data_IF_389480009303
#
_entry.id   IF_389480009303
#
_cell.length_a   1.000
_cell.length_b   1.000
_cell.length_c   1.000
_cell.angle_alpha   90.00
_cell.angle_beta   90.00
_cell.angle_gamma   90.00
#
_symmetry.space_group_name_H-M   'P 1'
#
loop_
_entity.id
_entity.type
_entity.pdbx_description
1 polymer ?
#
# COMPACT_ATOMS: atom_id res chain seq x y z
N UNK A 1 -44.05 34.09 4.16
CA UNK A 1 -44.63 32.82 3.99
C UNK A 1 -43.62 32.09 5.12
N UNK A 2 -44.23 31.06 5.90
CA UNK A 2 -43.28 30.57 7.32
C UNK A 2 -43.32 29.30 6.74
N UNK A 3 -41.43 28.99 7.14
CA UNK A 3 -40.66 27.99 7.15
C UNK A 3 -40.31 27.29 8.72
N UNK A 4 -40.76 28.13 9.60
CA UNK A 4 -40.70 28.46 11.04
C UNK A 4 -41.20 27.24 12.32
N UNK A 5 -42.00 26.04 11.72
CA UNK A 5 -42.79 24.95 13.06
C UNK A 5 -42.34 24.01 12.58
N UNK A 6 -42.37 23.34 11.22
CA UNK A 6 -42.04 22.15 11.22
C UNK A 6 -40.93 21.55 11.25
N UNK A 7 -39.78 22.50 11.09
CA UNK A 7 -38.34 21.75 11.68
C UNK A 7 -37.91 21.53 12.92
N UNK A 8 -38.76 22.81 14.27
CA UNK A 8 -38.67 22.79 15.39
C UNK A 8 -39.50 21.12 15.63
N UNK A 9 -40.49 21.05 15.54
CA UNK A 9 -41.28 19.77 15.91
C UNK A 9 -40.68 18.53 15.28
N UNK A 10 -39.98 18.08 14.34
CA UNK A 10 -39.06 17.27 13.78
C UNK A 10 -38.24 17.02 14.29
N UNK A 11 -37.31 18.00 15.09
CA UNK A 11 -36.10 17.66 16.02
C UNK A 11 -36.44 17.65 17.94
N UNK A 12 -37.59 18.02 18.49
CA UNK A 12 -38.28 17.51 19.35
C UNK A 12 -38.64 16.34 19.30
N UNK A 13 -39.34 15.85 18.35
CA UNK A 13 -39.69 14.50 18.20
C UNK A 13 -38.34 13.40 18.40
N UNK A 14 -37.53 13.60 17.43
CA UNK A 14 -36.48 13.12 17.52
C UNK A 14 -35.53 12.82 18.86
N UNK A 15 -35.80 14.22 19.83
CA UNK A 15 -34.80 14.24 21.09
C UNK A 15 -35.98 13.14 21.81
N UNK A 16 -37.04 13.32 21.69
CA UNK A 16 -38.00 12.40 23.00
C UNK A 16 -37.68 11.15 22.22
N UNK A 17 -37.92 10.22 21.21
CA UNK A 17 -37.70 9.14 21.13
C UNK A 17 -35.88 8.52 21.25
N UNK A 18 -35.05 9.53 21.50
CA UNK A 18 -34.01 9.28 22.28
C UNK A 18 -34.17 9.18 23.61
N UNK A 19 -35.16 9.91 24.53
CA UNK A 19 -34.73 9.71 25.82
C UNK A 19 -35.90 8.59 25.94
N UNK A 20 -36.06 7.68 25.66
CA UNK A 20 -37.16 6.98 25.96
C UNK A 20 -36.45 5.59 25.76
N UNK A 21 -35.37 5.50 24.80
CA UNK A 21 -34.90 4.52 24.73
C UNK A 21 -33.85 3.88 25.70
N UNK A 22 -33.55 4.80 26.73
CA UNK A 22 -32.29 4.77 27.85
C UNK A 22 -32.94 4.46 29.35
N UNK A 23 -34.45 4.57 29.11
CA UNK A 23 -35.46 4.15 30.71
C UNK A 23 -35.55 2.50 30.35
N UNK A 24 -35.21 1.52 29.76
CA UNK A 24 -35.58 0.32 29.71
C UNK A 24 -34.02 -0.41 29.43
N UNK A 25 -33.35 -0.33 30.20
CA UNK A 25 -32.31 -1.42 31.02
C UNK A 25 -32.36 -1.59 32.35
N UNK A 26 -33.18 -2.92 32.61
CA UNK A 26 -32.72 -2.93 33.94
C UNK A 26 -31.96 -3.41 34.64
N UNK A 27 -31.71 -2.97 35.86
CA UNK A 27 -29.99 -3.03 36.99
C UNK A 27 -30.03 -4.70 36.87
N UNK A 28 -29.35 -5.66 37.15
CA UNK A 28 -28.78 -6.47 37.97
C UNK A 28 -27.42 -6.37 37.67
N UNK A 29 -27.18 -5.85 39.30
CA UNK A 29 -26.97 -6.86 40.46
C UNK A 29 -25.49 -7.68 40.50
N UNK A 30 -24.54 -7.41 40.78
CA UNK A 30 -23.35 -8.10 41.42
C UNK A 30 -23.45 -9.40 41.70
N UNK A 31 -22.66 -10.22 41.05
CA UNK A 31 -22.07 -11.56 41.72
C UNK A 31 -20.62 -11.46 41.23
N UNK A 32 -19.46 -11.26 42.06
CA UNK A 32 -18.03 -11.36 41.97
C UNK A 32 -17.75 -13.11 43.03
N UNK A 33 -17.26 -13.95 42.19
CA UNK A 33 -16.84 -15.17 42.83
C UNK A 33 -15.21 -14.83 42.82
N UNK A 34 -14.59 -14.81 44.12
CA UNK A 34 -13.25 -15.10 44.58
C UNK A 34 -12.29 -16.10 44.07
N UNK A 35 -10.98 -16.04 43.32
CA UNK A 35 -10.28 -16.85 42.83
C UNK A 35 -8.98 -16.04 42.77
N UNK A 36 -8.67 -16.69 43.88
CA UNK A 36 -6.92 -15.94 44.21
C UNK A 36 -5.62 -16.85 43.36
N UNK A 37 -4.74 -16.24 42.95
CA UNK A 37 -3.37 -17.06 42.62
C UNK A 37 -2.69 -15.86 41.20
N UNK A 38 -2.27 -14.57 41.30
CA UNK A 38 -0.44 -14.91 41.86
C UNK A 38 0.39 -14.89 41.07
N UNK A 39 0.61 -14.01 39.95
CA UNK A 39 1.96 -14.05 39.52
C UNK A 39 2.83 -12.84 39.38
N UNK A 40 3.88 -12.57 40.51
CA UNK A 40 5.02 -11.68 40.29
C UNK A 40 6.34 -12.30 39.15
N UNK A 41 6.61 -11.39 38.68
CA UNK A 41 7.82 -12.40 37.43
C UNK A 41 9.13 -12.49 38.13
N UNK A 42 10.33 -13.46 37.93
CA UNK A 42 11.49 -13.61 38.54
C UNK A 42 12.07 -13.83 37.00
N UNK A 43 13.52 -13.38 36.46
CA UNK A 43 14.01 -13.18 35.69
C UNK A 43 15.22 -14.35 36.32
N UNK A 44 15.69 -15.10 35.29
CA UNK A 44 16.71 -15.92 35.62
C UNK A 44 17.42 -16.73 33.83
N UNK A 45 18.65 -16.56 33.91
CA UNK A 45 19.61 -16.83 32.95
C UNK A 45 19.92 -18.43 32.45
N UNK A 46 20.22 -18.56 31.74
CA UNK A 46 20.09 -20.39 31.39
C UNK A 46 21.70 -21.24 31.92
N UNK A 47 21.00 -22.62 31.79
CA UNK A 47 21.50 -23.62 32.09
C UNK A 47 21.77 -25.15 31.07
N UNK A 48 23.12 -25.19 31.12
CA UNK A 48 23.70 -26.37 29.88
C UNK A 48 23.12 -27.15 30.33
N UNK A 49 23.30 -28.17 28.82
CA UNK A 49 23.27 -29.69 28.83
C UNK A 49 21.98 -30.74 28.64
N UNK A 50 21.98 -31.77 27.34
CA UNK A 50 22.39 -32.76 27.24
C UNK A 50 21.69 -33.24 25.76
N UNK A 51 22.26 -33.98 25.00
CA UNK A 51 22.39 -34.87 23.71
C UNK A 51 21.62 -35.41 24.28
N UNK A 52 20.03 -36.35 23.19
CA UNK A 52 20.59 -37.66 22.68
C UNK A 52 20.65 -37.94 21.07
N UNK A 53 21.51 -39.18 20.87
CA UNK A 53 21.08 -40.45 20.03
C UNK A 53 20.94 -40.62 18.63
N UNK A 54 22.18 -41.11 17.67
CA UNK A 54 22.81 -41.08 16.60
C UNK A 54 21.18 -42.67 16.04
N UNK A 55 21.34 -42.62 14.67
CA UNK A 55 20.75 -44.12 14.20
C UNK A 55 22.39 -44.51 13.31
N UNK A 56 22.30 -45.58 14.06
CA UNK A 56 23.50 -47.10 13.25
C UNK A 56 23.74 -47.28 11.66
N UNK A 57 24.76 -47.08 11.23
CA UNK A 57 25.54 -47.57 9.87
C UNK A 57 24.99 -48.93 9.24
N UNK A 58 25.09 -48.61 7.48
CA UNK A 58 26.08 -49.66 7.21
C UNK A 58 26.12 -48.39 5.65
N UNK A 59 27.12 -49.79 4.88
CA UNK A 59 28.73 -49.36 4.80
C UNK A 59 29.06 -49.53 3.84
N UNK A 60 30.69 -49.02 3.97
CA UNK A 60 32.00 -49.72 2.86
C UNK A 60 32.21 -49.47 1.24
N UNK A 61 32.80 -48.89 0.55
CA UNK A 61 34.62 -48.60 1.32
C UNK A 61 35.36 -48.25 -0.49
N UNK A 62 36.63 -47.53 -0.15
CA UNK A 62 37.51 -47.72 -1.09
C UNK A 62 37.72 -46.42 -1.98
N UNK A 63 39.06 -45.86 -1.30
CA UNK A 63 40.20 -45.29 -1.83
C UNK A 63 40.65 -44.15 -2.47
N UNK A 64 41.74 -43.45 -2.59
CA UNK A 64 42.89 -43.07 -1.70
C UNK A 64 43.09 -41.01 -1.71
N UNK A 65 44.52 -41.22 -1.19
CA UNK A 65 44.54 -39.78 -0.29
C UNK A 65 45.67 -38.85 -0.95
N UNK A 66 45.72 -37.86 -0.05
CA UNK A 66 47.09 -37.40 -0.15
C UNK A 66 47.03 -35.46 -0.38
N UNK A 67 47.40 -34.84 0.65
CA UNK A 67 48.36 -33.27 0.24
C UNK A 67 47.41 -32.82 1.53
N UNK A 68 49.25 -32.43 2.53
CA UNK A 68 49.61 -31.66 3.71
C UNK A 68 49.09 -30.16 3.17
N UNK A 69 48.82 -29.38 3.62
CA UNK A 69 49.75 -27.95 4.50
C UNK A 69 49.56 -26.68 3.63
N UNK A 70 49.49 -26.05 4.59
CA UNK A 70 49.88 -23.98 4.87
C UNK A 70 49.11 -22.86 4.82
N UNK A 71 48.62 -22.52 5.62
CA UNK A 71 48.63 -20.93 5.98
C UNK A 71 49.07 -20.09 4.98
N UNK A 72 48.24 -19.35 4.87
CA UNK A 72 48.41 -17.61 4.78
C UNK A 72 47.13 -16.98 5.17
N UNK A 73 47.13 -16.14 6.21
CA UNK A 73 46.02 -14.96 6.93
C UNK A 73 46.70 -14.36 6.25
N UNK A 74 45.07 -13.39 5.59
CA UNK A 74 45.18 -12.01 5.11
C UNK A 74 44.00 -11.21 5.30
N UNK A 75 44.31 -10.12 6.19
CA UNK A 75 43.52 -9.26 6.26
C UNK A 75 42.90 -8.32 5.50
N UNK A 76 41.21 -8.44 5.18
CA UNK A 76 41.02 -7.44 4.86
C UNK A 76 39.90 -7.14 5.08
N UNK A 77 39.40 -5.85 5.67
CA UNK A 77 37.86 -5.47 5.80
C UNK A 77 37.97 -4.75 4.71
N UNK A 78 36.57 -3.66 4.48
CA UNK A 78 34.98 -4.36 5.14
C UNK A 78 33.87 -4.53 4.03
N UNK A 79 33.22 -5.19 4.24
CA UNK A 79 32.08 -5.49 3.25
C UNK A 79 31.45 -4.88 2.60
N UNK A 80 31.80 -4.61 0.99
CA UNK A 80 30.94 -4.35 -0.08
C UNK A 80 29.01 -4.94 0.63
N UNK A 81 28.01 -4.25 0.64
CA UNK A 81 26.65 -4.69 0.76
C UNK A 81 26.77 -5.30 -0.78
N UNK A 82 26.55 -6.44 -1.45
CA UNK A 82 26.52 -6.65 -2.31
C UNK A 82 24.68 -6.83 -2.54
N UNK A 83 24.01 -6.06 -3.11
CA UNK A 83 22.53 -5.94 -3.46
C UNK A 83 22.27 -8.02 -4.00
N UNK A 84 21.54 -8.18 -2.85
CA UNK A 84 21.22 -9.45 -2.99
C UNK A 84 20.16 -9.70 -4.16
N UNK A 85 20.89 -10.19 -5.19
CA UNK A 85 19.94 -10.70 -6.52
C UNK A 85 19.03 -11.06 -5.88
N UNK A 86 17.93 -10.96 -6.01
CA UNK A 86 16.13 -10.76 -5.54
C UNK A 86 15.82 -12.04 -6.58
N UNK A 87 16.36 -12.88 -6.25
CA UNK A 87 15.92 -14.16 -7.18
C UNK A 87 14.31 -14.72 -7.48
N UNK A 88 13.82 -13.93 -8.25
CA UNK A 88 11.99 -13.82 -8.16
C UNK A 88 11.30 -15.32 -9.19
N UNK A 89 10.98 -15.55 -7.74
CA UNK A 89 10.36 -16.90 -8.59
C UNK A 89 9.27 -17.17 -9.46
N UNK A 90 9.35 -18.37 -10.16
CA UNK A 90 8.22 -18.14 -11.34
C UNK A 90 7.08 -18.44 -11.07
N UNK A 91 6.23 -17.88 -11.62
CA UNK A 91 4.96 -17.79 -12.49
C UNK A 91 4.66 -16.83 -13.22
N UNK A 92 5.70 -17.07 -14.71
CA UNK A 92 5.13 -16.92 -15.77
C UNK A 92 6.20 -16.39 -16.64
N UNK A 93 6.55 -17.24 -17.75
CA UNK A 93 7.59 -17.44 -18.31
C UNK A 93 8.29 -15.78 -19.04
N UNK A 94 9.24 -15.08 -18.05
CA UNK A 94 10.32 -14.70 -18.90
C UNK A 94 10.96 -15.10 -20.33
N UNK A 95 10.46 -16.60 -20.32
CA UNK A 95 10.94 -17.30 -21.96
C UNK A 95 9.57 -17.53 -22.98
N UNK A 96 8.51 -16.79 -22.77
CA UNK A 96 8.21 -16.59 -23.57
C UNK A 96 8.25 -15.46 -24.50
N UNK A 97 9.74 -14.96 -24.73
CA UNK A 97 10.63 -14.46 -25.91
C UNK A 97 10.18 -13.13 -26.15
N UNK A 98 11.25 -12.17 -25.59
CA UNK A 98 11.26 -10.94 -26.63
C UNK A 98 11.66 -11.49 -27.30
N UNK A 99 12.07 -12.39 -28.40
CA UNK A 99 11.93 -12.51 -29.69
C UNK A 99 11.03 -12.81 -30.54
N UNK A 100 9.94 -13.26 -29.55
CA UNK A 100 8.54 -12.45 -30.80
C UNK A 100 7.38 -11.70 -30.63
N UNK A 101 7.98 -10.77 -29.32
CA UNK A 101 7.50 -9.04 -29.38
C UNK A 101 8.18 -8.09 -30.66
N UNK A 102 7.01 -7.95 -31.28
CA UNK A 102 7.24 -6.84 -31.76
C UNK A 102 7.66 -5.87 -31.55
N UNK A 103 8.36 -4.61 -32.26
CA UNK A 103 8.65 -3.34 -31.09
C UNK A 103 7.88 -2.13 -31.88
N UNK A 104 7.65 -1.14 -30.87
CA UNK A 104 7.18 0.40 -31.49
C UNK A 104 8.75 0.79 -31.87
N UNK A 105 8.33 1.74 -33.03
CA UNK A 105 9.99 2.66 -32.91
C UNK A 105 9.99 3.63 -31.55
N UNK A 106 9.39 3.73 -30.52
CA UNK A 106 9.34 4.22 -29.27
C UNK A 106 10.55 3.34 -28.20
N UNK A 107 10.06 1.94 -28.59
CA UNK A 107 10.88 1.15 -27.87
C UNK A 107 10.48 0.58 -27.26
N UNK A 108 9.08 0.23 -26.88
CA UNK A 108 7.99 -0.25 -26.27
C UNK A 108 7.64 -2.00 -27.07
N UNK A 109 8.11 -3.38 -26.17
CA UNK A 109 8.19 -4.40 -27.07
C UNK A 109 6.34 -5.22 -26.24
N UNK A 110 5.84 -5.51 -27.61
CA UNK A 110 4.43 -6.17 -27.11
C UNK A 110 3.99 -7.51 -28.08
N UNK A 111 3.08 -8.30 -27.55
CA UNK A 111 2.37 -9.21 -28.36
C UNK A 111 1.13 -9.15 -28.26
N UNK A 112 0.05 -9.81 -29.64
CA UNK A 112 -0.72 -10.27 -29.54
C UNK A 112 -1.28 -11.07 -28.33
N UNK A 113 -2.62 -10.66 -27.78
CA UNK A 113 -3.49 -11.99 -26.94
C UNK A 113 -3.64 -13.37 -27.41
N UNK A 114 -3.61 -14.25 -27.02
CA UNK A 114 -4.32 -15.65 -27.72
C UNK A 114 -5.40 -15.67 -28.58
N UNK A 115 -6.25 -14.95 -28.12
CA UNK A 115 -7.42 -14.66 -28.70
C UNK A 115 -7.04 -13.81 -29.82
N UNK A 116 -6.23 -13.33 -30.47
CA UNK A 116 -5.79 -12.09 -30.93
C UNK A 116 -7.25 -10.46 -31.33
N UNK A 117 -7.79 -10.63 -29.79
CA UNK A 117 -8.45 -9.16 -29.28
C UNK A 117 -7.70 -7.97 -29.00
N UNK A 118 -6.37 -8.12 -28.55
CA UNK A 118 -5.41 -7.02 -28.22
C UNK A 118 -4.69 -7.18 -27.80
N UNK A 119 -3.60 -6.28 -27.96
CA UNK A 119 -2.37 -6.26 -27.77
C UNK A 119 -1.60 -6.06 -26.20
N UNK A 120 -0.95 -6.30 -25.60
CA UNK A 120 -0.09 -6.90 -24.30
C UNK A 120 1.37 -5.96 -24.30
N UNK A 121 1.50 -4.99 -23.41
CA UNK A 121 2.88 -4.65 -23.67
C UNK A 121 3.88 -5.80 -22.76
N UNK A 122 4.82 -5.53 -23.27
CA UNK A 122 5.58 -7.03 -22.62
C UNK A 122 7.30 -6.26 -22.41
N UNK A 123 7.74 -5.69 -22.63
CA UNK A 123 8.91 -5.03 -22.40
C UNK A 123 9.70 -3.43 -22.44
N UNK A 124 10.28 -3.27 -22.43
CA UNK A 124 11.08 -1.93 -22.73
C UNK A 124 12.62 -2.03 -23.50
N UNK A 125 12.56 -1.79 -24.35
CA UNK A 125 13.98 -1.73 -25.13
C UNK A 125 14.48 -0.48 -25.78
N UNK A 126 14.01 0.89 -25.51
CA UNK A 126 13.79 2.34 -25.85
C UNK A 126 15.08 2.57 -24.95
N UNK A 127 15.86 3.38 -24.99
CA UNK A 127 16.94 4.55 -24.52
C UNK A 127 16.66 5.46 -24.28
N UNK A 128 15.32 5.71 -24.12
CA UNK A 128 14.91 7.89 -23.49
C UNK A 128 14.43 6.92 -22.00
N UNK A 129 14.36 8.28 -21.64
CA UNK A 129 13.68 8.50 -19.93
C UNK A 129 12.38 8.33 -20.31
N UNK A 130 11.48 8.31 -21.04
CA UNK A 130 9.92 7.92 -21.31
C UNK A 130 9.81 7.44 -21.92
N UNK A 131 8.94 6.18 -21.21
CA UNK A 131 7.84 5.25 -22.10
C UNK A 131 6.91 5.53 -22.19
N UNK A 132 5.93 5.69 -23.12
CA UNK A 132 4.82 5.85 -24.22
C UNK A 132 4.19 4.62 -24.67
N UNK A 133 2.92 4.03 -23.73
CA UNK A 133 2.62 3.19 -24.76
C UNK A 133 1.22 3.47 -25.33
N UNK A 134 1.44 2.99 -26.52
CA UNK A 134 0.16 3.09 -27.74
C UNK A 134 -0.75 2.85 -27.04
N UNK A 135 -1.78 3.70 -27.70
CA UNK A 135 -3.03 3.12 -27.20
C UNK A 135 -3.95 2.45 -28.38
N UNK A 136 -3.13 1.83 -29.60
CA UNK A 136 -3.70 0.82 -30.33
C UNK A 136 -2.14 0.32 -31.05
N UNK A 137 -1.86 -0.88 -31.51
CA UNK A 137 -0.84 -1.36 -32.38
C UNK A 137 -1.25 -2.01 -33.29
N UNK A 138 -1.04 -2.15 -34.68
CA UNK A 138 -1.78 -3.25 -35.77
C UNK A 138 -3.54 -3.31 -35.69
N UNK A 139 -4.26 -1.59 -35.27
CA UNK A 139 -5.24 -1.58 -35.33
C UNK A 139 -6.09 -2.23 -34.11
N UNK A 140 -5.03 -3.12 -33.18
CA UNK A 140 -6.01 -3.28 -31.61
C UNK A 140 -5.22 -2.81 -31.21
N UNK A 141 -6.05 -2.62 -29.76
CA UNK A 141 -6.08 -1.98 -28.41
C UNK A 141 -4.93 -2.54 -27.44
N UNK A 142 -4.03 -1.92 -26.91
CA UNK A 142 -3.29 -1.80 -25.96
C UNK A 142 -3.94 -2.25 -24.64
N UNK A 143 -4.39 -3.38 -24.16
CA UNK A 143 -4.62 -3.34 -22.77
C UNK A 143 -4.22 -3.59 -21.95
N UNK A 144 -3.06 -4.11 -21.92
CA UNK A 144 -2.52 -5.08 -20.82
C UNK A 144 -1.10 -5.17 -20.29
N UNK A 145 -0.31 -4.38 -19.67
CA UNK A 145 1.01 -4.33 -19.56
C UNK A 145 1.20 -5.99 -18.42
N UNK A 146 2.33 -6.61 -19.25
CA UNK A 146 2.04 -7.80 -18.05
C UNK A 146 3.53 -7.82 -17.54
N UNK A 147 3.48 -8.47 -16.51
CA UNK A 147 4.28 -9.02 -15.29
C UNK A 147 5.47 -8.72 -15.60
N UNK A 148 6.31 -7.87 -15.11
CA UNK A 148 7.69 -7.29 -15.28
C UNK A 148 7.75 -6.12 -16.46
N UNK A 149 6.77 -6.36 -17.05
CA UNK A 149 6.93 -5.35 -18.38
C UNK A 149 8.08 -4.68 -18.46
N UNK A 150 8.03 -3.68 -17.30
CA UNK A 150 9.01 -2.45 -16.74
C UNK A 150 10.29 -2.09 -16.59
N UNK A 151 10.20 -3.50 -15.45
CA UNK A 151 11.17 -3.80 -14.72
C UNK A 151 12.05 -3.40 -14.81
N UNK A 152 12.80 -3.37 -13.64
CA UNK A 152 14.69 -2.83 -13.53
C UNK A 152 14.83 -1.73 -14.56
N UNK A 153 14.26 -0.67 -15.04
CA UNK A 153 14.65 0.32 -16.19
C UNK A 153 15.08 1.33 -15.23
N UNK A 154 16.27 1.26 -15.82
CA UNK A 154 17.18 2.12 -14.80
C UNK A 154 17.06 3.79 -15.05
N UNK A 155 16.62 4.21 -16.37
CA UNK A 155 16.74 5.55 -16.98
C UNK A 155 15.45 6.26 -17.13
N UNK A 156 14.10 5.11 -16.73
CA UNK A 156 13.15 5.96 -17.06
C UNK A 156 12.46 6.78 -16.03
N UNK A 157 12.36 8.16 -16.52
CA UNK A 157 12.15 8.77 -15.22
C UNK A 157 9.92 9.06 -15.36
N UNK A 158 9.78 9.02 -16.66
CA UNK A 158 7.45 8.87 -16.68
C UNK A 158 7.48 7.88 -17.47
N UNK A 159 6.18 7.61 -17.24
CA UNK A 159 5.23 6.61 -17.75
C UNK A 159 4.06 6.94 -18.35
N UNK A 160 3.69 7.04 -19.36
CA UNK A 160 2.55 8.02 -20.09
C UNK A 160 1.74 6.43 -20.31
N UNK A 161 0.40 6.04 -19.65
CA UNK A 161 -0.35 4.85 -20.31
C UNK A 161 -1.52 5.44 -21.01
N UNK A 162 -1.94 5.24 -21.96
CA UNK A 162 -3.30 5.37 -22.64
C UNK A 162 -4.08 4.40 -21.78
N UNK A 163 -5.65 5.10 -21.62
CA UNK A 163 -6.64 4.86 -21.24
C UNK A 163 -7.54 3.37 -21.38
N UNK A 164 -7.05 2.52 -22.17
CA UNK A 164 -7.25 1.78 -22.49
C UNK A 164 -6.60 0.37 -22.17
N UNK A 165 -5.96 0.70 -21.04
CA UNK A 165 -5.66 0.07 -20.31
C UNK A 165 -6.44 -0.40 -19.20
N UNK A 166 -6.74 -2.22 -18.86
CA UNK A 166 -7.49 -2.45 -17.90
C UNK A 166 -6.52 -3.19 -16.80
N UNK A 167 -5.22 -4.13 -17.71
CA UNK A 167 -4.46 -4.48 -16.41
C UNK A 167 -3.13 -4.71 -16.15
N UNK A 168 -2.74 -4.86 -15.38
CA UNK A 168 -1.28 -4.58 -14.91
C UNK A 168 -1.26 -5.82 -14.36
N UNK A 169 0.47 -6.36 -14.68
CA UNK A 169 0.60 -7.19 -14.23
C UNK A 169 1.43 -6.95 -12.96
N UNK A 170 1.67 -8.60 -12.12
CA UNK A 170 2.74 -8.39 -10.95
C UNK A 170 4.11 -7.47 -11.01
N UNK A 171 4.86 -6.90 -10.48
CA UNK A 171 6.14 -6.06 -10.94
C UNK A 171 6.28 -5.24 -12.15
N UNK A 172 5.45 -5.11 -12.50
CA UNK A 172 5.27 -4.13 -13.81
C UNK A 172 6.20 -3.09 -13.90
N UNK A 173 6.35 -2.18 -12.89
CA UNK A 173 7.27 -1.32 -12.67
C UNK A 173 8.20 -1.20 -11.43
N UNK A 174 8.63 -2.41 -11.24
CA UNK A 174 9.60 -2.67 -9.46
C UNK A 174 10.99 -2.49 -10.30
N UNK A 175 11.34 -2.21 -9.01
CA UNK A 175 12.67 -1.68 -9.40
C UNK A 175 13.51 -0.48 -10.55
N UNK A 176 12.34 0.67 -10.74
CA UNK A 176 13.22 1.57 -11.26
C UNK A 176 13.30 2.63 -10.59
N UNK A 177 14.57 2.45 -10.38
CA UNK A 177 14.90 4.10 -9.30
C UNK A 177 15.01 5.38 -9.86
N UNK A 178 14.89 5.54 -11.04
CA UNK A 178 14.36 7.12 -11.59
C UNK A 178 13.18 7.09 -11.68
N UNK A 179 12.21 6.37 -11.62
CA UNK A 179 10.77 6.68 -12.26
C UNK A 179 10.58 7.98 -10.73
N UNK A 180 10.07 9.08 -11.37
CA UNK A 180 9.66 10.24 -10.43
C UNK A 180 8.19 10.04 -10.90
N UNK A 181 7.14 10.00 -11.93
CA UNK A 181 5.75 9.97 -12.01
C UNK A 181 5.10 8.67 -13.17
N UNK A 182 3.96 8.98 -12.32
CA UNK A 182 2.91 7.63 -13.22
C UNK A 182 1.51 8.33 -12.88
N UNK A 183 0.94 8.48 -14.16
CA UNK A 183 -0.70 8.31 -13.82
C UNK A 183 -1.09 6.87 -14.44
N UNK A 184 -1.98 6.45 -13.23
CA UNK A 184 -3.09 5.35 -13.72
C UNK A 184 -4.21 5.79 -14.38
N UNK A 185 -4.25 4.89 -15.54
CA UNK A 185 -5.85 4.80 -16.34
C UNK A 185 -6.80 4.75 -15.56
N UNK A 186 -7.94 5.03 -15.79
CA UNK A 186 -9.29 5.45 -14.99
C UNK A 186 -10.09 3.98 -15.30
N UNK A 187 -9.29 2.95 -15.89
CA UNK A 187 -9.96 1.44 -16.74
C UNK A 187 -8.99 0.61 -15.48
N UNK A 188 -8.22 0.55 -14.31
CA UNK A 188 -7.47 -0.06 -13.70
C UNK A 188 -8.36 -0.48 -12.43
N UNK A 189 -8.93 -1.43 -12.19
CA UNK A 189 -9.38 -1.82 -10.93
C UNK A 189 -8.36 -2.43 -9.49
N UNK A 190 -6.98 -2.59 -9.70
CA UNK A 190 -6.42 -3.17 -9.22
C UNK A 190 -4.76 -3.16 -9.56
N UNK A 191 -3.95 -2.39 -8.15
CA UNK A 191 -2.26 -2.59 -8.29
C UNK A 191 -2.18 -3.77 -7.82
N UNK A 192 -1.54 -4.54 -8.83
CA UNK A 192 -0.98 -5.99 -8.06
C UNK A 192 -0.01 -5.97 -7.32
N UNK A 193 0.57 -6.87 -7.07
CA UNK A 193 1.23 -7.86 -6.11
C UNK A 193 2.86 -7.26 -6.62
N UNK A 194 3.24 -5.69 -5.97
CA UNK A 194 4.60 -5.20 -5.67
C UNK A 194 5.29 -4.95 -6.86
N UNK A 195 3.74 -4.55 -7.58
CA UNK A 195 3.76 -3.46 -9.08
C UNK A 195 4.71 -2.18 -9.10
N UNK A 196 5.15 -1.41 -8.20
CA UNK A 196 6.27 -0.57 -8.15
C UNK A 196 7.38 -0.48 -6.81
N UNK A 197 7.84 -1.92 -6.04
CA UNK A 197 8.55 -2.28 -5.69
C UNK A 197 9.50 -1.33 -5.87
N UNK A 198 10.08 -0.88 -4.64
CA UNK A 198 11.71 -0.49 -4.93
C UNK A 198 11.82 0.53 -6.23
N UNK A 199 10.52 1.32 -6.48
CA UNK A 199 10.63 2.88 -7.59
C UNK A 199 11.31 3.53 -6.57
N UNK A 200 12.29 4.17 -5.95
CA UNK A 200 12.75 5.00 -5.15
C UNK A 200 12.52 6.60 -5.56
N UNK A 201 12.24 6.56 -6.37
CA UNK A 201 12.37 8.25 -7.27
C UNK A 201 10.86 8.57 -7.17
N UNK A 202 9.85 7.52 -7.29
CA UNK A 202 8.29 7.84 -7.26
C UNK A 202 7.91 8.70 -6.37
N UNK A 203 7.83 10.15 -6.68
CA UNK A 203 7.22 10.81 -5.89
C UNK A 203 5.75 11.30 -6.31
N UNK A 204 5.33 10.75 -7.35
CA UNK A 204 3.55 11.79 -7.81
C UNK A 204 3.47 10.19 -8.49
N UNK A 205 2.27 9.62 -7.69
CA UNK A 205 1.19 8.79 -8.45
C UNK A 205 -0.11 9.23 -8.18
N UNK A 206 -0.88 9.24 -9.26
CA UNK A 206 -2.18 9.44 -9.35
C UNK A 206 -3.06 8.05 -9.50
N UNK A 207 -3.84 7.90 -8.26
CA UNK A 207 -4.76 6.79 -8.46
C UNK A 207 -6.10 6.79 -9.23
N UNK A 208 -6.48 6.15 -10.01
CA UNK A 208 -7.82 5.85 -10.49
C UNK A 208 -9.08 6.00 -9.72
N UNK A 209 -9.96 6.32 -9.78
CA UNK A 209 -11.20 6.66 -9.01
C UNK A 209 -12.04 5.11 -9.19
N UNK A 210 -11.68 4.21 -10.24
CA UNK A 210 -12.36 2.91 -10.49
C UNK A 210 -11.55 1.65 -9.34
N UNK A 211 -10.05 2.31 -8.80
CA UNK A 211 -9.17 1.30 -7.89
C UNK A 211 -10.10 0.96 -6.42
N UNK A 212 -9.89 -0.84 -6.55
CA UNK A 212 -10.85 -1.90 -5.35
C UNK A 212 -9.11 -2.15 -4.86
N UNK A 213 -8.05 -2.41 -5.36
CA UNK A 213 -7.41 -2.88 -4.53
C UNK A 213 -6.14 -2.81 -4.56
N UNK A 214 -5.67 -3.13 -3.65
CA UNK A 214 -3.61 -2.45 -4.00
C UNK A 214 -3.19 -4.08 -3.45
N UNK A 215 -2.21 -4.42 -4.11
CA UNK A 215 -1.30 -5.66 -3.96
C UNK A 215 -0.19 -5.55 -2.43
N UNK A 216 -0.04 -6.93 -2.26
CA UNK A 216 1.13 -6.71 -1.14
C UNK A 216 2.54 -6.43 -1.35
N UNK A 217 3.22 -5.71 -0.69
CA UNK A 217 4.06 -4.96 -1.42
C UNK A 217 4.12 -3.84 -2.32
N UNK A 218 3.28 -3.61 -2.90
CA UNK A 218 2.73 -2.36 -3.94
C UNK A 218 3.72 -1.91 -4.63
N UNK A 219 3.95 -0.61 -2.97
CA UNK A 219 4.73 0.37 -2.70
C UNK A 219 5.81 0.44 -2.16
N UNK A 220 6.17 -1.27 -1.87
CA UNK A 220 7.30 -1.35 -1.05
C UNK A 220 8.50 -0.64 -1.37
N UNK A 221 9.60 -0.01 -0.49
CA UNK A 221 10.84 1.00 -0.67
C UNK A 221 10.32 1.94 -1.94
N UNK A 222 9.46 2.96 -1.87
CA UNK A 222 8.58 4.10 -2.51
C UNK A 222 9.39 5.07 -1.72
N UNK A 223 11.19 5.04 -1.24
CA UNK A 223 11.24 6.61 -0.56
C UNK A 223 11.07 7.80 -0.82
N UNK A 224 10.46 8.07 -2.02
CA UNK A 224 10.19 10.05 -1.99
C UNK A 224 8.91 9.73 -2.28
N UNK A 225 8.06 8.93 -1.79
CA UNK A 225 6.32 9.06 -2.15
C UNK A 225 5.86 9.60 -1.32
N UNK A 226 5.49 11.27 -1.49
CA UNK A 226 5.14 11.60 -0.03
C UNK A 226 3.43 11.84 0.40
N UNK A 227 2.67 12.70 -0.55
CA UNK A 227 1.30 12.38 -0.50
C UNK A 227 0.48 11.81 -1.61
N UNK A 228 -0.04 10.74 -1.12
CA UNK A 228 -0.80 10.06 -2.24
C UNK A 228 -2.77 9.55 -1.13
N UNK A 229 -3.59 10.58 -2.63
CA UNK A 229 -4.65 10.40 -2.11
C UNK A 229 -5.40 8.76 -2.49
N UNK A 230 -6.26 8.57 -1.85
CA UNK A 230 -6.53 7.17 -1.92
C UNK A 230 -8.09 7.59 -2.24
N UNK A 231 -8.68 6.62 -3.12
CA UNK A 231 -9.50 7.03 -3.57
C UNK A 231 -10.95 6.24 -2.51
N UNK A 232 -12.21 6.84 -2.94
CA UNK A 232 -12.92 6.19 -2.40
C UNK A 232 -13.23 4.85 -2.35
N UNK A 233 -13.28 3.76 -3.83
CA UNK A 233 -13.61 2.72 -3.82
C UNK A 233 -12.26 1.70 -3.19
N UNK A 234 -11.31 2.03 -2.60
CA UNK A 234 -10.21 1.26 -2.55
C UNK A 234 -10.80 0.30 -1.32
N UNK A 235 -10.64 -0.88 -0.90
CA UNK A 235 -11.52 -1.68 0.37
C UNK A 235 -10.39 -2.92 0.17
N UNK A 236 -9.35 -3.15 -0.30
CA UNK A 236 -8.25 -3.77 -0.18
C UNK A 236 -6.93 -3.14 -0.20
N UNK A 237 -5.96 -3.36 0.93
CA UNK A 237 -4.76 -3.20 0.68
C UNK A 237 -3.87 -4.43 1.56
N UNK A 238 -3.02 -4.52 0.69
CA UNK A 238 -2.06 -5.87 0.72
C UNK A 238 -1.29 -5.81 2.25
N UNK A 239 -0.32 -6.76 2.89
CA UNK A 239 0.45 -6.37 3.16
C UNK A 239 1.36 -5.83 2.89
N UNK A 240 2.29 -5.44 3.99
CA UNK A 240 4.01 -4.02 3.87
C UNK A 240 3.47 -3.39 2.36
N UNK A 241 2.13 -3.24 1.71
CA UNK A 241 1.84 -2.41 0.23
C UNK A 241 2.53 -0.42 0.30
N UNK A 242 2.78 -0.46 1.32
CA UNK A 242 3.87 0.97 2.09
C UNK A 242 5.00 0.42 2.65
N UNK A 243 5.00 -0.49 3.00
CA UNK A 243 6.66 -0.85 3.76
C UNK A 243 7.76 0.21 3.23
N UNK A 244 8.81 0.88 4.21
CA UNK A 244 9.68 1.56 4.14
C UNK A 244 9.07 3.06 2.80
N UNK A 245 8.51 3.26 3.00
CA UNK A 245 7.73 4.56 2.33
C UNK A 245 8.17 5.69 3.05
N UNK A 246 8.94 6.18 2.94
CA UNK A 246 9.78 7.26 4.02
C UNK A 246 9.06 8.79 4.03
N UNK A 247 8.56 8.96 5.05
CA UNK A 247 7.68 10.29 4.72
C UNK A 247 6.59 10.27 4.07
N UNK A 248 5.73 8.87 3.90
CA UNK A 248 4.46 8.57 3.52
C UNK A 248 3.22 9.11 4.33
N UNK A 249 2.47 10.24 3.27
CA UNK A 249 1.00 10.60 3.96
C UNK A 249 0.11 10.04 3.29
N UNK A 250 -1.08 9.43 4.07
CA UNK A 250 -2.24 9.13 3.03
C UNK A 250 -3.02 9.90 3.45
N UNK A 251 -3.80 10.52 2.26
CA UNK A 251 -5.14 11.35 2.49
C UNK A 251 -6.14 10.32 2.50
N UNK A 252 -6.52 9.91 3.50
CA UNK A 252 -7.74 9.17 3.70
C UNK A 252 -9.30 9.76 3.50
N UNK A 253 -9.35 10.81 3.08
CA UNK A 253 -10.60 11.93 3.46
C UNK A 253 -11.65 11.33 2.77
N UNK A 254 -12.08 10.47 2.05
CA UNK A 254 -12.49 9.63 1.23
C UNK A 254 -13.30 8.51 1.17
N UNK A 255 -12.07 7.56 2.14
CA UNK A 255 -11.58 6.53 2.42
C UNK A 255 -11.34 6.07 4.17
N UNK A 256 -12.11 5.36 4.56
CA UNK A 256 -12.65 4.70 5.98
C UNK A 256 -11.05 3.40 5.85
N UNK A 257 -11.69 2.99 5.13
CA UNK A 257 -10.59 1.61 5.27
C UNK A 257 -8.71 2.12 5.34
N UNK A 258 -8.74 2.63 4.22
CA UNK A 258 -6.82 3.00 4.33
C UNK A 258 -6.84 3.67 5.70
N UNK A 259 -7.86 5.03 5.86
CA UNK A 259 -7.50 5.23 7.49
C UNK A 259 -7.15 3.84 8.67
N UNK A 260 -7.76 3.21 8.78
CA UNK A 260 -7.46 2.19 9.29
C UNK A 260 -6.27 1.11 9.55
N UNK A 261 -6.32 1.21 7.84
CA UNK A 261 -4.96 0.60 7.19
C UNK A 261 -3.58 1.41 7.93
N UNK A 262 -3.91 2.86 7.65
CA UNK A 262 -2.66 3.20 8.30
C UNK A 262 -2.37 3.73 9.54
N UNK A 263 -3.52 3.32 10.70
CA UNK A 263 -3.08 3.27 12.06
C UNK A 263 -3.04 2.06 12.08
N UNK A 264 -3.08 1.14 11.73
CA UNK A 264 -2.68 0.11 11.81
C UNK A 264 -0.90 -0.49 11.40
N UNK A 265 -0.64 0.30 10.59
CA UNK A 265 0.69 0.38 10.06
C UNK A 265 1.31 1.17 10.35
N UNK A 266 1.47 2.23 11.19
CA UNK A 266 1.90 3.41 11.95
C UNK A 266 2.23 4.35 10.62
N UNK A 267 1.27 4.69 9.53
CA UNK A 267 1.48 5.76 8.52
C UNK A 267 0.78 7.12 8.36
N UNK A 268 1.40 7.94 9.07
CA UNK A 268 0.80 9.56 9.13
C UNK A 268 -0.78 9.30 7.70
N UNK A 269 -1.87 9.33 8.28
CA UNK A 269 -2.68 9.66 7.50
C UNK A 269 -3.77 11.25 7.70
N UNK A 270 -4.23 11.70 6.57
CA UNK A 270 -5.17 13.01 7.10
C UNK A 270 -6.48 12.45 6.62
N UNK A 271 -7.28 13.01 6.17
CA UNK A 271 -8.92 13.23 6.41
C UNK A 271 -9.43 12.56 7.44
N UNK A 272 -8.72 12.32 8.35
CA UNK A 272 -10.07 11.59 9.33
C UNK A 272 -11.14 12.48 9.90
N UNK A 273 -12.44 12.55 10.07
CA UNK A 273 -13.59 12.25 10.52
C UNK A 273 -13.00 11.69 11.84
N UNK A 274 -12.02 12.12 12.70
CA UNK A 274 -12.17 10.71 13.96
C UNK A 274 -13.49 10.73 14.74
N UNK A 275 -13.88 9.74 15.06
CA UNK A 275 -14.83 9.47 15.97
C UNK A 275 -14.80 10.21 16.73
N UNK A 276 -13.60 10.17 17.66
CA UNK A 276 -12.99 11.23 18.46
C UNK A 276 -13.74 12.77 18.00
N UNK A 277 -13.27 13.22 17.30
CA UNK A 277 -13.79 14.58 17.07
C UNK A 277 -15.71 14.77 16.99
N UNK A 278 -16.30 13.92 15.88
CA UNK A 278 -18.09 13.94 16.20
C UNK A 278 -18.19 13.71 17.57
N UNK A 279 -17.77 12.72 18.40
CA UNK A 279 -18.41 12.40 20.03
C UNK A 279 -17.78 13.46 20.60
N UNK A 280 -16.36 13.74 20.27
CA UNK A 280 -15.89 15.16 21.27
C UNK A 280 -16.92 16.42 21.22
N UNK A 281 -17.20 16.72 19.87
CA UNK A 281 -17.93 17.70 19.42
C UNK A 281 -19.36 17.57 19.78
N UNK A 282 -19.71 16.35 20.08
CA UNK A 282 -20.96 16.40 20.38
C UNK A 282 -21.21 16.43 22.20
N UNK A 283 -20.01 16.18 22.54
CA UNK A 283 -20.08 16.06 24.21
C UNK A 283 -19.37 17.22 24.74
N UNK A 284 -18.69 18.00 24.05
CA UNK A 284 -18.34 19.41 24.02
C UNK A 284 -19.33 19.92 23.75
N UNK A 285 -20.87 19.82 23.12
CA UNK A 285 -21.69 20.77 22.66
C UNK A 285 -22.58 20.79 23.86
N UNK A 286 -22.82 19.35 24.38
CA UNK A 286 -23.83 18.87 25.37
C UNK A 286 -23.59 19.25 26.67
N UNK A 287 -21.71 19.23 26.82
CA UNK A 287 -21.34 20.35 28.22
C UNK A 287 -21.96 21.53 28.17
N UNK A 288 -21.44 22.42 26.98
CA UNK A 288 -22.26 23.57 26.69
C UNK A 288 -23.36 23.81 27.19
N UNK A 289 -24.46 22.89 26.79
CA UNK A 289 -25.52 23.20 26.77
C UNK A 289 -26.21 23.11 28.54
N UNK A 290 -25.53 21.97 28.97
CA UNK A 290 -25.26 21.80 30.69
C UNK A 290 -24.72 23.23 31.50
N UNK A 291 -23.92 24.11 31.07
CA UNK A 291 -23.40 24.81 31.17
C UNK A 291 -23.89 26.54 31.31
N UNK A 292 -25.04 26.88 30.16
CA UNK A 292 -24.86 27.87 29.89
C UNK A 292 -24.60 28.80 29.35
N UNK A 293 -23.06 28.49 28.77
CA UNK A 293 -22.56 29.63 28.23
C UNK A 293 -22.39 29.31 26.78
N UNK A 294 -22.79 30.36 25.82
CA UNK A 294 -23.02 30.24 24.24
C UNK A 294 -22.12 30.91 23.94
N UNK A 295 -20.77 30.19 23.19
CA UNK A 295 -19.51 30.40 22.35
C UNK A 295 -19.69 31.19 21.08
N UNK A 296 -20.21 32.30 20.64
CA UNK A 296 -20.29 32.56 19.41
C UNK A 296 -19.04 32.91 18.61
N UNK A 297 -18.54 31.39 18.07
CA UNK A 297 -17.30 31.61 16.94
C UNK A 297 -17.71 32.67 15.87
N UNK A 298 -16.18 33.96 16.50
CA UNK A 298 -16.53 34.95 15.47
C UNK A 298 -15.46 34.49 14.31
N UNK A 299 -16.09 34.31 13.22
CA UNK A 299 -15.85 34.09 11.73
C UNK A 299 -14.70 35.39 10.84
N UNK A 300 -13.62 35.38 11.46
CA UNK A 300 -12.55 36.39 10.53
C UNK A 300 -12.57 35.89 9.24
N UNK A 301 -13.37 36.57 8.57
CA UNK A 301 -13.15 36.71 6.96
C UNK A 301 -12.16 37.70 6.53
N UNK A 302 -10.80 37.91 6.07
CA UNK A 302 -10.28 37.84 5.65
C UNK A 302 -9.81 37.41 4.64
N UNK A 303 -11.01 38.50 3.24
CA UNK A 303 -10.92 38.50 2.20
C UNK A 303 -10.50 39.84 1.45
N UNK A 304 -9.40 39.65 0.51
CA UNK A 304 -8.98 40.90 0.21
C UNK A 304 -9.92 41.96 -0.83
N UNK A 305 -10.18 43.66 -0.93
CA UNK A 305 -10.62 44.08 -1.38
C UNK A 305 -9.63 45.55 -1.62
N UNK A 306 -9.43 45.72 -3.11
CA UNK A 306 -8.71 46.51 -3.59
C UNK A 306 -10.01 47.85 -4.21
N UNK A 307 -9.70 49.14 -4.44
CA UNK A 307 -10.44 50.03 -5.18
C UNK A 307 -11.06 50.88 -3.82
N UNK A 308 -10.76 51.80 -3.87
CA UNK A 308 -10.51 53.03 -4.80
C UNK A 308 -9.38 53.93 -3.93
#
# INVERSE_FOLDING_TARGET
MPISIYKKRLLCAALALFSAAFAFLPAAAEEVPSGIIGFSPKVEEPAEAEEPAEPEAAPEAQEAPGGEAAEAAEEAEPGETTAEEFDFPDTYPAYLAPQYAKETPEGVAYLMAEDGSHMMAVGWRGEGKTITVPETIDGLPVTEIMATAFSGTEKVENIILPNSIEIIGKFAFAQMPQLISVKLPEGITEIPDSCFENARSLSKIVLPETLKSIGNSAFSGCLRLGLLKMPASVDFIGVDAFFACEGLILDCTENEYAQRYAAGNSIEATGGITWNSMVLQMLFSTVLIGAGVYFVPRIVRKYRKKAD
#
